data_IF_689207784021
#
_entry.id   IF_689207784021
#
_cell.length_a   1.000
_cell.length_b   1.000
_cell.length_c   1.000
_cell.angle_alpha   90.00
_cell.angle_beta   90.00
_cell.angle_gamma   90.00
#
_symmetry.space_group_name_H-M   'P 1'
#
loop_
_entity.id
_entity.type
_entity.pdbx_description
1 polymer ?
#
# COMPACT_ATOMS: atom_id res chain seq x y z
N UNK A 1 11.90 -17.72 4.32
CA UNK A 1 11.91 -16.31 3.41
C UNK A 1 12.65 -14.91 3.95
N UNK A 2 12.64 -15.26 5.71
CA UNK A 2 14.07 -14.15 6.21
C UNK A 2 15.69 -14.12 5.48
N UNK A 3 16.45 -15.16 4.60
CA UNK A 3 17.13 -15.10 3.97
C UNK A 3 17.37 -14.04 2.57
N UNK A 4 16.07 -13.59 2.36
CA UNK A 4 15.88 -12.99 0.80
C UNK A 4 16.32 -11.58 0.79
N UNK A 5 15.89 -10.89 2.18
CA UNK A 5 16.36 -9.74 2.87
C UNK A 5 17.62 -9.34 3.06
N UNK A 6 18.23 -10.73 3.41
CA UNK A 6 20.01 -10.43 4.02
C UNK A 6 21.08 -10.26 2.80
N UNK A 7 20.36 -10.06 1.77
CA UNK A 7 21.05 -10.33 0.42
C UNK A 7 20.87 -8.98 -0.76
N UNK A 8 20.45 -7.87 -0.23
CA UNK A 8 20.43 -6.48 -0.65
C UNK A 8 19.72 -6.90 -1.91
N UNK A 9 18.57 -7.31 -2.20
CA UNK A 9 17.62 -7.83 -3.62
C UNK A 9 16.81 -6.75 -3.97
N UNK A 10 16.77 -5.64 -2.81
CA UNK A 10 15.09 -4.89 -2.89
C UNK A 10 15.51 -3.92 -2.06
N UNK A 11 15.47 -2.49 -3.40
CA UNK A 11 15.55 -0.88 -3.45
C UNK A 11 14.23 -0.42 -2.39
N UNK A 12 14.14 0.84 -1.13
CA UNK A 12 13.08 1.67 -0.68
C UNK A 12 12.40 1.87 -2.05
N UNK A 13 10.84 1.68 -1.91
CA UNK A 13 9.92 2.31 -2.76
C UNK A 13 9.21 3.15 -1.79
N UNK A 14 9.14 4.42 -2.45
CA UNK A 14 8.11 5.20 -1.81
C UNK A 14 6.76 5.10 -2.17
N UNK A 15 5.89 5.83 -1.18
CA UNK A 15 4.11 5.43 -1.23
C UNK A 15 3.79 6.95 -0.93
N UNK A 16 3.39 7.56 -2.28
CA UNK A 16 2.57 9.17 -2.09
C UNK A 16 0.80 8.75 -1.82
N UNK A 17 0.21 8.70 -1.09
CA UNK A 17 -1.05 8.58 -0.63
C UNK A 17 -1.97 10.04 -1.23
N UNK A 18 -3.16 9.86 -1.89
CA UNK A 18 -4.34 10.47 -1.84
C UNK A 18 -5.34 9.92 -1.23
N UNK A 19 -5.95 11.30 -0.43
CA UNK A 19 -7.38 10.68 -0.19
C UNK A 19 -8.24 11.82 -0.61
N UNK A 20 -8.87 11.65 -0.87
CA UNK A 20 -10.24 12.26 -1.94
C UNK A 20 -11.23 11.54 -2.43
N UNK A 21 -12.57 12.09 -2.16
CA UNK A 21 -13.68 11.17 -2.47
C UNK A 21 -14.20 11.44 -3.40
N UNK A 22 -13.95 12.31 -4.16
CA UNK A 22 -14.58 13.00 -5.62
C UNK A 22 -13.58 11.70 -6.46
N UNK A 23 -13.83 11.35 -6.75
CA UNK A 23 -13.10 10.47 -7.91
C UNK A 23 -12.31 10.65 -9.35
N UNK A 24 -13.48 11.73 -10.09
CA UNK A 24 -12.83 12.65 -10.91
C UNK A 24 -11.74 13.80 -10.16
N UNK A 25 -12.08 14.21 -8.89
CA UNK A 25 -10.84 15.36 -8.17
C UNK A 25 -9.30 14.41 -8.00
N UNK A 26 -10.19 12.66 -7.77
CA UNK A 26 -8.38 12.22 -7.00
C UNK A 26 -7.80 11.79 -8.05
N UNK A 27 -8.19 11.48 -9.44
CA UNK A 27 -7.94 11.40 -10.71
C UNK A 27 -6.70 12.65 -10.86
N UNK A 28 -7.22 13.76 -10.99
CA UNK A 28 -6.86 14.81 -11.01
C UNK A 28 -5.76 15.09 -10.38
N UNK A 29 -5.56 14.75 -9.08
CA UNK A 29 -4.99 14.70 -7.93
C UNK A 29 -3.80 14.01 -7.90
N UNK A 30 -4.24 12.69 -8.55
CA UNK A 30 -2.94 11.52 -8.74
C UNK A 30 -2.19 12.19 -9.89
N UNK A 31 -2.53 12.48 -10.54
CA UNK A 31 -1.80 13.40 -11.86
C UNK A 31 -0.83 14.14 -11.35
N UNK A 32 -1.46 15.13 -10.66
CA UNK A 32 -0.54 16.22 -10.37
C UNK A 32 0.58 15.90 -9.41
N UNK A 33 0.25 14.96 -8.51
CA UNK A 33 0.90 14.45 -7.44
C UNK A 33 2.25 13.82 -7.96
N UNK A 34 2.02 12.99 -9.43
CA UNK A 34 3.10 11.99 -10.03
C UNK A 34 3.71 12.68 -11.04
N UNK A 35 2.99 13.86 -11.57
CA UNK A 35 3.99 14.55 -12.07
C UNK A 35 4.88 16.03 -11.39
N UNK A 36 4.32 16.33 -10.36
CA UNK A 36 5.25 17.04 -9.55
C UNK A 36 6.72 15.84 -8.99
N UNK A 37 5.85 14.83 -8.65
CA UNK A 37 7.06 13.52 -8.10
C UNK A 37 7.93 13.77 -9.77
N UNK A 38 7.61 13.58 -10.52
CA UNK A 38 8.51 13.29 -11.83
C UNK A 38 9.24 14.62 -12.17
N UNK A 39 8.52 15.94 -12.15
CA UNK A 39 9.57 16.98 -12.21
C UNK A 39 10.88 17.22 -11.04
N UNK A 40 10.51 16.84 -9.53
CA UNK A 40 11.33 16.33 -8.62
C UNK A 40 12.42 15.65 -8.48
N UNK A 41 12.52 14.44 -9.24
CA UNK A 41 12.94 13.59 -9.68
C UNK A 41 14.18 13.73 -10.74
N UNK A 42 13.50 14.42 -11.65
CA UNK A 42 14.29 15.02 -13.08
C UNK A 42 15.35 15.97 -12.24
N UNK A 43 14.71 17.01 -11.31
CA UNK A 43 15.51 18.15 -11.04
C UNK A 43 16.46 17.41 -9.88
N UNK A 44 16.62 16.36 -9.20
CA UNK A 44 17.69 15.68 -8.98
C UNK A 44 18.67 15.02 -9.86
N UNK A 45 18.45 15.01 -11.11
CA UNK A 45 19.02 14.21 -11.92
C UNK A 45 18.97 12.64 -12.23
N UNK A 46 17.33 12.00 -11.49
CA UNK A 46 17.03 10.83 -11.13
C UNK A 46 16.61 11.02 -13.16
N UNK A 47 16.49 10.31 -14.35
CA UNK A 47 16.14 10.26 -15.30
C UNK A 47 14.73 9.40 -15.70
N UNK A 48 14.01 9.23 -14.68
CA UNK A 48 12.34 8.83 -14.58
C UNK A 48 11.70 8.92 -15.73
N UNK A 49 10.86 8.10 -15.56
CA UNK A 49 9.80 7.90 -16.33
C UNK A 49 8.45 7.56 -15.50
N UNK A 50 7.66 8.60 -15.50
CA UNK A 50 5.80 8.05 -15.11
C UNK A 50 5.03 7.13 -16.12
N UNK A 51 4.57 5.91 -15.48
CA UNK A 51 3.70 5.44 -15.41
C UNK A 51 2.30 5.49 -15.30
N UNK A 52 1.49 6.43 -15.97
CA UNK A 52 0.19 6.25 -15.33
C UNK A 52 -0.81 5.26 -15.92
N UNK A 53 -1.27 4.08 -14.92
CA UNK A 53 -2.18 2.89 -15.40
C UNK A 53 -3.55 3.14 -15.32
N UNK A 54 -4.21 2.59 -15.78
CA UNK A 54 -5.97 2.66 -15.86
C UNK A 54 -6.45 1.15 -16.37
N UNK A 55 -7.40 0.84 -15.74
CA UNK A 55 -7.78 -0.81 -16.36
C UNK A 55 -8.71 -0.45 -17.62
N UNK A 56 -9.53 0.17 -17.85
CA UNK A 56 -10.34 0.10 -19.46
C UNK A 56 -9.67 1.39 -20.19
N UNK A 57 -9.77 1.19 -21.20
CA UNK A 57 -9.31 2.12 -22.91
C UNK A 57 -10.08 3.78 -22.53
N UNK A 58 -11.56 3.32 -22.36
CA UNK A 58 -12.02 4.72 -22.17
C UNK A 58 -11.47 5.36 -21.09
N UNK A 59 -11.56 4.41 -19.59
CA UNK A 59 -10.86 5.93 -19.15
C UNK A 59 -9.38 6.31 -19.07
N UNK A 60 -8.50 5.04 -19.90
CA UNK A 60 -7.37 6.08 -19.96
C UNK A 60 -7.22 7.32 -21.18
N UNK A 61 -8.56 7.17 -21.93
CA UNK A 61 -8.21 8.33 -22.42
C UNK A 61 -8.92 9.58 -22.24
N UNK A 62 -10.20 9.71 -20.90
CA UNK A 62 -10.03 11.05 -20.08
C UNK A 62 -8.83 10.93 -18.65
N UNK A 63 -8.05 10.47 -18.12
CA UNK A 63 -7.54 10.30 -17.53
C UNK A 63 -5.85 11.24 -18.28
N UNK A 64 -5.79 10.49 -19.56
CA UNK A 64 -4.70 11.09 -19.98
C UNK A 64 -5.02 13.11 -20.29
N UNK A 65 -6.10 12.86 -20.48
CA UNK A 65 -6.20 14.62 -20.75
C UNK A 65 -5.54 15.25 -19.27
N UNK A 66 -5.82 14.74 -17.73
CA UNK A 66 -4.88 15.15 -17.00
C UNK A 66 -3.72 15.57 -17.23
N UNK A 67 -2.75 14.66 -18.18
CA UNK A 67 -1.36 14.37 -18.58
C UNK A 67 -0.82 15.63 -19.63
N UNK A 68 -2.05 15.46 -20.98
CA UNK A 68 -2.00 16.05 -22.28
C UNK A 68 -1.30 17.71 -21.96
N UNK A 69 -1.61 18.17 -20.32
CA UNK A 69 -1.35 19.36 -20.25
C UNK A 69 0.12 19.82 -19.86
N UNK A 70 1.05 18.61 -20.15
CA UNK A 70 2.33 18.79 -19.58
C UNK A 70 2.90 18.26 -20.53
N UNK A 71 2.80 19.09 -21.85
CA UNK A 71 3.54 18.86 -22.95
C UNK A 71 5.25 18.98 -23.19
N UNK A 72 5.97 19.59 -22.28
CA UNK A 72 7.73 19.48 -22.15
C UNK A 72 7.72 18.29 -21.59
N UNK A 73 7.52 17.17 -20.77
CA UNK A 73 6.94 15.68 -20.53
C UNK A 73 6.81 14.65 -22.11
N UNK A 74 6.10 15.66 -22.05
CA UNK A 74 5.89 14.76 -24.16
C UNK A 74 4.85 13.45 -23.25
N UNK A 75 3.88 13.21 -23.05
CA UNK A 75 2.75 12.28 -22.78
C UNK A 75 2.51 11.37 -23.70
N UNK A 76 2.32 10.43 -23.74
CA UNK A 76 1.91 9.14 -24.33
C UNK A 76 0.84 8.34 -24.06
N UNK A 77 -0.30 8.32 -25.03
CA UNK A 77 -1.50 6.65 -24.44
C UNK A 77 -1.07 5.67 -25.19
N UNK A 78 -0.74 4.65 -24.34
CA UNK A 78 -0.44 3.32 -24.81
C UNK A 78 -1.62 2.26 -24.46
N UNK A 79 -2.36 1.42 -25.48
CA UNK A 79 -3.12 -0.08 -25.56
C UNK A 79 -2.97 -0.93 -26.19
N UNK A 80 -3.20 -1.73 -26.42
CA UNK A 80 -3.28 -2.94 -27.40
C UNK A 80 -4.01 -2.73 -28.54
N UNK A 81 -4.82 -2.12 -28.74
CA UNK A 81 -4.86 -1.82 -30.22
C UNK A 81 -4.76 -0.13 -30.85
N UNK A 82 -3.33 0.30 -30.11
CA UNK A 82 -2.35 1.51 -30.72
C UNK A 82 -1.86 1.07 -32.43
N UNK A 83 -2.51 1.97 -33.07
CA UNK A 83 -1.69 1.61 -34.37
C UNK A 83 0.31 1.94 -33.97
N UNK A 84 0.76 1.51 -34.91
CA UNK A 84 2.41 1.83 -34.69
C UNK A 84 3.26 1.71 -33.28
N UNK A 85 2.57 0.71 -32.21
CA UNK A 85 3.00 0.26 -31.09
C UNK A 85 4.56 0.25 -30.62
N UNK A 86 4.85 -0.47 -31.67
CA UNK A 86 6.37 -0.48 -31.65
C UNK A 86 7.18 0.80 -31.88
N UNK A 87 6.88 1.50 -32.78
CA UNK A 87 7.49 2.61 -32.88
C UNK A 87 7.45 3.65 -31.58
N UNK A 88 6.10 3.98 -31.11
CA UNK A 88 5.99 4.44 -29.58
C UNK A 88 6.72 3.45 -28.73
N UNK A 89 6.74 2.52 -28.64
CA UNK A 89 7.68 1.80 -27.32
C UNK A 89 9.36 2.02 -27.53
N UNK A 90 9.34 2.04 -29.10
CA UNK A 90 11.06 2.23 -29.43
C UNK A 90 10.93 4.23 -28.97
N UNK A 91 10.78 5.03 -28.44
CA UNK A 91 10.63 6.27 -28.02
C UNK A 91 10.47 6.49 -27.08
N UNK A 92 9.68 5.46 -26.35
CA UNK A 92 9.79 5.13 -25.21
C UNK A 92 10.92 4.92 -24.36
N UNK A 93 11.53 3.77 -24.77
CA UNK A 93 12.80 2.91 -24.20
C UNK A 93 14.06 4.34 -24.77
N UNK A 94 13.71 4.96 -26.11
CA UNK A 94 14.75 6.06 -26.29
C UNK A 94 14.88 7.00 -25.43
N UNK A 95 13.82 6.94 -24.32
CA UNK A 95 13.51 8.12 -23.46
C UNK A 95 13.25 9.54 -24.06
N UNK A 96 12.29 9.57 -25.23
CA UNK A 96 11.49 10.74 -25.60
C UNK A 96 10.54 11.09 -24.66
N UNK A 97 10.02 10.14 -24.44
CA UNK A 97 8.19 10.33 -23.83
C UNK A 97 8.95 10.09 -22.19
N UNK A 98 8.46 11.21 -21.37
CA UNK A 98 8.43 10.86 -19.96
C UNK A 98 7.08 10.42 -18.66
N UNK A 99 5.92 10.53 -19.49
CA UNK A 99 4.93 10.47 -19.00
C UNK A 99 4.40 9.49 -20.35
N UNK A 100 3.57 8.03 -19.61
CA UNK A 100 3.35 6.95 -20.30
C UNK A 100 1.92 6.51 -19.70
N UNK A 101 0.52 6.82 -20.17
CA UNK A 101 -0.47 6.29 -19.76
C UNK A 101 -0.96 5.17 -20.22
N UNK A 102 -0.88 3.78 -20.15
CA UNK A 102 -0.98 2.49 -19.99
C UNK A 102 -2.70 1.76 -20.01
N UNK A 103 -2.73 0.96 -20.85
CA UNK A 103 -4.15 -0.21 -20.49
C UNK A 103 -3.42 -0.92 -20.70
N UNK A 104 -3.55 -2.06 -20.28
CA UNK A 104 -2.89 -3.73 -19.89
C UNK A 104 -2.11 -4.03 -20.59
N UNK A 105 -0.98 -3.14 -20.71
CA UNK A 105 0.29 -3.15 -21.82
C UNK A 105 1.68 -2.69 -20.91
N UNK A 106 2.07 -3.98 -20.56
CA UNK A 106 3.62 -4.11 -19.88
C UNK A 106 3.63 -5.25 -20.08
N UNK A 107 4.19 -6.06 -21.04
CA UNK A 107 3.82 -7.74 -20.74
C UNK A 107 5.29 -8.21 -20.94
N UNK A 108 5.44 -10.03 -20.97
CA UNK A 108 7.23 -10.30 -20.98
C UNK A 108 8.15 -9.55 -21.96
N UNK A 109 8.95 -9.35 -21.26
CA UNK A 109 10.13 -8.98 -22.31
C UNK A 109 10.29 -7.51 -22.19
N UNK A 110 9.49 -6.30 -22.07
CA UNK A 110 9.40 -5.12 -21.57
C UNK A 110 10.60 -4.55 -20.46
N UNK A 111 11.39 -4.12 -20.25
CA UNK A 111 12.42 -3.73 -20.14
C UNK A 111 12.68 -2.60 -20.29
N UNK A 112 12.30 -1.40 -18.50
CA UNK A 112 12.77 -0.17 -18.95
C UNK A 112 13.01 0.28 -17.59
N UNK A 113 14.66 0.66 -16.79
CA UNK A 113 14.93 0.45 -15.68
C UNK A 113 14.30 2.07 -14.83
N UNK A 114 14.20 3.51 -15.84
CA UNK A 114 13.69 4.16 -15.83
C UNK A 114 12.29 4.37 -15.50
N UNK A 115 11.81 3.50 -15.38
CA UNK A 115 10.44 3.72 -15.45
C UNK A 115 9.75 3.31 -13.72
N UNK A 116 10.31 4.67 -12.72
CA UNK A 116 10.42 4.61 -11.13
C UNK A 116 9.41 5.27 -10.64
N UNK A 117 8.03 5.80 -11.52
CA UNK A 117 7.12 6.66 -10.84
C UNK A 117 5.58 5.39 -11.44
N UNK A 118 5.35 5.14 -10.48
CA UNK A 118 3.84 4.58 -11.31
C UNK A 118 2.67 5.31 -10.17
N UNK A 119 1.49 5.80 -11.05
CA UNK A 119 0.45 6.41 -10.90
C UNK A 119 -0.48 5.51 -10.73
N UNK A 120 -1.40 4.95 -10.26
CA UNK A 120 -2.66 4.08 -10.26
C UNK A 120 -4.08 5.03 -10.45
N UNK A 121 -4.65 4.94 -11.25
CA UNK A 121 -6.00 5.47 -11.75
C UNK A 121 -7.33 4.46 -10.88
N UNK A 122 -6.49 3.40 -11.57
CA UNK A 122 -7.55 1.74 -10.98
C UNK A 122 -6.72 1.40 -10.54
N UNK A 123 -7.06 0.62 -8.91
CA UNK A 123 -6.22 -0.29 -8.08
C UNK A 123 -6.16 -1.66 -8.71
N UNK A 124 -7.77 -1.84 -8.69
CA UNK A 124 -7.97 -3.14 -8.94
C UNK A 124 -7.65 -4.07 -10.23
N UNK A 125 -6.66 -4.85 -9.65
CA UNK A 125 -6.22 -6.41 -10.26
C UNK A 125 -5.15 -5.72 -10.92
N UNK A 126 -4.54 -4.27 -10.56
CA UNK A 126 -3.33 -3.42 -11.40
C UNK A 126 -2.26 -3.62 -10.53
N UNK A 127 -2.29 -3.85 -8.98
CA UNK A 127 -1.14 -2.78 -8.14
C UNK A 127 -0.52 -4.39 -8.44
N UNK A 128 -1.06 -5.97 -8.04
CA UNK A 128 0.04 -6.76 -7.94
C UNK A 128 0.84 -7.19 -9.28
N UNK A 129 0.30 -6.77 -10.28
CA UNK A 129 0.99 -7.05 -11.57
C UNK A 129 1.68 -5.56 -11.99
N UNK A 130 1.82 -4.65 -11.72
CA UNK A 130 2.80 -3.44 -11.22
C UNK A 130 4.10 -3.54 -10.65
N UNK A 131 3.78 -4.33 -9.35
CA UNK A 131 4.48 -4.66 -8.32
C UNK A 131 5.64 -5.74 -8.56
N UNK A 132 4.84 -6.40 -9.12
CA UNK A 132 5.98 -7.55 -10.06
C UNK A 132 6.90 -7.03 -11.24
N UNK A 133 6.33 -5.80 -11.80
CA UNK A 133 6.98 -5.09 -13.13
C UNK A 133 7.75 -4.10 -12.19
N UNK A 134 7.96 -3.58 -11.10
CA UNK A 134 8.33 -2.99 -10.43
C UNK A 134 9.73 -3.14 -9.79
N UNK A 135 9.07 -4.26 -9.36
CA UNK A 135 10.39 -5.33 -8.50
C UNK A 135 11.40 -6.17 -9.11
N UNK A 136 11.06 -6.06 -10.83
CA UNK A 136 11.46 -5.35 -12.16
C UNK A 136 12.87 -5.18 -12.55
N UNK A 137 12.30 -3.52 -12.34
CA UNK A 137 13.07 -2.38 -12.17
C UNK A 137 13.96 -2.14 -10.44
N UNK A 138 14.02 -2.78 -10.22
CA UNK A 138 14.60 -2.48 -8.78
C UNK A 138 16.29 -3.58 -8.98
N UNK A 139 16.68 -4.72 -9.92
CA UNK A 139 17.47 -5.54 -10.16
C UNK A 139 18.76 -4.85 -10.54
N UNK A 140 19.48 -5.34 -9.63
CA UNK A 140 21.09 -4.53 -9.30
C UNK A 140 22.30 -4.34 -10.15
N UNK A 141 22.74 -3.05 -9.81
CA UNK A 141 24.46 -2.92 -10.57
C UNK A 141 23.91 -1.41 -11.36
N UNK A 142 22.92 -1.19 -11.95
CA UNK A 142 22.84 0.05 -12.86
C UNK A 142 22.22 1.08 -12.05
N UNK A 143 21.66 0.60 -11.17
CA UNK A 143 20.04 1.80 -10.20
C UNK A 143 20.53 2.36 -9.07
N UNK A 144 22.34 2.27 -8.88
CA UNK A 144 22.64 3.77 -8.02
C UNK A 144 22.53 5.17 -8.19
N UNK A 145 22.30 4.92 -9.83
CA UNK A 145 22.21 6.23 -10.33
C UNK A 145 21.12 6.85 -10.41
N UNK A 146 19.87 6.10 -10.63
CA UNK A 146 18.64 5.97 -10.74
C UNK A 146 17.65 6.28 -9.79
N UNK A 147 18.47 6.61 -8.49
CA UNK A 147 16.94 6.75 -7.85
C UNK A 147 15.77 5.63 -6.89
N UNK A 148 15.36 5.91 -6.46
CA UNK A 148 14.23 5.26 -5.92
C UNK A 148 12.54 5.09 -6.59
N UNK A 149 12.30 4.13 -6.29
CA UNK A 149 10.79 4.15 -6.69
C UNK A 149 9.87 4.88 -6.19
N UNK A 150 8.49 5.38 -6.99
CA UNK A 150 7.80 5.78 -6.30
C UNK A 150 6.29 6.04 -6.52
N UNK A 151 5.34 5.50 -5.80
CA UNK A 151 4.06 4.89 -6.36
C UNK A 151 3.00 5.72 -5.87
N UNK A 152 1.99 6.26 -6.35
CA UNK A 152 1.03 6.95 -6.06
C UNK A 152 -0.48 6.51 -5.91
N UNK A 153 -1.94 6.60 -5.32
CA UNK A 153 -2.61 6.15 -5.10
C UNK A 153 -3.79 7.17 -4.15
N UNK A 154 -5.00 6.54 -4.86
CA UNK A 154 -5.87 7.07 -4.14
C UNK A 154 -6.58 6.11 -2.88
N UNK A 155 -6.45 6.47 -1.32
CA UNK A 155 -6.52 5.65 -0.64
C UNK A 155 -8.33 5.88 0.33
N UNK A 156 -8.93 7.01 -0.38
CA UNK A 156 -10.27 7.22 -0.31
C UNK A 156 -11.22 6.17 -1.21
N UNK A 157 -10.80 5.50 -2.00
CA UNK A 157 -11.63 4.28 -2.74
C UNK A 157 -11.32 3.10 -1.75
N UNK A 158 -12.65 2.76 -0.88
CA UNK A 158 -12.41 1.64 0.00
C UNK A 158 -12.08 0.39 -0.73
N UNK A 159 -11.82 -0.03 -2.16
CA UNK A 159 -10.89 -0.84 -2.76
C UNK A 159 -10.12 -0.94 -3.02
N UNK A 160 -9.51 0.47 -2.97
CA UNK A 160 -7.90 0.27 -2.87
C UNK A 160 -7.14 -0.30 -2.06
N UNK A 161 -7.67 0.16 -0.42
CA UNK A 161 -7.53 -0.23 0.45
C UNK A 161 -7.43 -1.14 1.03
N UNK A 162 -8.21 -2.09 0.46
CA UNK A 162 -8.53 -3.48 0.76
C UNK A 162 -7.73 -4.14 -0.42
N UNK A 163 -7.38 -3.66 -1.44
CA UNK A 163 -6.36 -4.28 -2.34
C UNK A 163 -4.56 -4.52 -2.05
N UNK A 164 -4.65 -2.80 -1.02
CA UNK A 164 -3.05 -2.80 -0.68
C UNK A 164 -3.12 -3.64 0.56
N UNK A 165 -3.76 -3.10 1.51
CA UNK A 165 -3.96 -4.05 3.03
C UNK A 165 -3.61 -5.95 2.41
N UNK A 166 -4.60 -6.74 1.43
CA UNK A 166 -4.12 -7.94 1.29
C UNK A 166 -2.84 -8.43 0.29
N UNK A 167 -2.55 -7.11 -0.45
CA UNK A 167 -1.15 -7.96 -1.39
C UNK A 167 -0.78 -7.55 -0.13
N UNK A 168 -0.10 -6.95 0.90
CA UNK A 168 0.96 -6.45 1.95
C UNK A 168 0.79 -7.60 3.00
N UNK A 169 -0.50 -8.34 3.26
CA UNK A 169 -0.72 -9.71 3.72
C UNK A 169 0.02 -10.49 3.50
N UNK A 170 0.33 -10.73 2.19
CA UNK A 170 1.22 -12.03 1.59
C UNK A 170 2.54 -12.23 2.19
N UNK A 171 3.46 -10.70 2.08
CA UNK A 171 4.78 -10.76 2.68
C UNK A 171 5.28 -9.49 3.14
N UNK A 172 5.65 -10.16 4.17
CA UNK A 172 6.06 -9.73 5.80
C UNK A 172 6.57 -8.54 5.70
N UNK A 173 7.57 -8.59 4.84
CA UNK A 173 8.77 -7.25 4.16
C UNK A 173 8.39 -6.20 3.72
N UNK A 174 7.06 -6.21 3.49
CA UNK A 174 5.80 -4.54 2.88
C UNK A 174 5.43 -4.35 3.98
N UNK A 175 4.59 -5.59 4.90
CA UNK A 175 4.52 -4.39 6.45
C UNK A 175 4.95 -3.64 6.84
N UNK A 176 6.38 -3.98 6.96
CA UNK A 176 7.42 -3.47 7.42
C UNK A 176 7.91 -1.51 6.21
N UNK A 177 7.86 -1.55 5.48
CA UNK A 177 7.93 -0.52 4.66
C UNK A 177 6.31 0.28 4.61
N UNK A 178 5.26 -0.32 4.37
CA UNK A 178 3.98 0.49 4.90
C UNK A 178 4.40 1.19 5.89
N UNK A 179 4.66 1.03 7.18
CA UNK A 179 4.71 1.55 8.20
C UNK A 179 5.83 2.73 8.27
N UNK A 180 6.69 2.95 7.54
CA UNK A 180 7.50 3.50 6.78
C UNK A 180 7.28 4.83 5.78
N UNK A 181 5.98 4.40 5.07
CA UNK A 181 5.43 5.22 4.31
C UNK A 181 4.20 5.56 4.55
N UNK A 182 3.89 5.29 5.58
CA UNK A 182 2.42 6.80 6.12
C UNK A 182 2.87 7.39 7.36
N UNK A 183 4.49 8.13 6.73
CA UNK A 183 5.06 8.89 7.80
C UNK A 183 5.05 10.45 7.58
N UNK A 184 4.47 10.88 6.74
CA UNK A 184 4.05 12.41 6.57
C UNK A 184 2.90 12.84 7.25
N UNK A 185 2.54 12.52 8.56
CA UNK A 185 1.68 12.72 8.95
C UNK A 185 2.13 12.13 10.73
N UNK A 186 3.24 13.56 11.46
CA UNK A 186 4.34 12.70 12.05
C UNK A 186 3.94 12.73 13.45
N UNK A 187 3.27 13.49 14.20
CA UNK A 187 2.92 13.19 15.72
C UNK A 187 2.39 12.01 16.38
N UNK A 188 0.69 11.85 15.67
CA UNK A 188 -0.02 10.77 16.14
C UNK A 188 0.82 9.76 15.81
N UNK A 189 1.28 9.05 14.55
CA UNK A 189 1.70 8.18 13.82
C UNK A 189 2.96 7.74 14.69
N UNK A 190 3.86 8.37 14.78
CA UNK A 190 5.19 8.19 15.69
C UNK A 190 4.63 7.45 17.16
N UNK A 191 3.91 7.90 18.23
CA UNK A 191 3.26 7.63 19.34
C UNK A 191 2.44 6.27 18.87
N UNK A 192 1.39 5.98 17.88
CA UNK A 192 1.01 4.59 17.46
C UNK A 192 2.24 3.69 16.79
N UNK A 193 3.57 4.22 16.08
CA UNK A 193 4.24 3.07 15.84
C UNK A 193 5.01 2.96 17.08
N UNK A 194 5.52 3.56 17.58
CA UNK A 194 6.11 3.45 19.18
C UNK A 194 5.59 2.39 19.70
N UNK A 195 3.99 3.03 19.94
CA UNK A 195 2.93 1.90 20.27
C UNK A 195 3.71 0.72 20.29
N UNK A 196 2.59 0.25 18.65
CA UNK A 196 3.08 -0.94 18.41
C UNK A 196 4.59 -1.72 18.44
N UNK A 197 5.61 -0.87 17.87
CA UNK A 197 7.30 -1.82 18.47
C UNK A 197 6.95 -2.23 19.93
N UNK A 198 6.67 -1.46 20.93
CA UNK A 198 6.23 -2.26 22.05
C UNK A 198 6.15 -3.42 22.05
N UNK A 199 5.36 -3.99 21.51
CA UNK A 199 4.70 -5.31 21.53
C UNK A 199 5.72 -6.19 21.12
N UNK A 200 5.76 -7.70 21.46
CA UNK A 200 6.74 -8.70 21.18
C UNK A 200 6.62 -9.37 19.66
N UNK A 201 5.48 -9.71 20.36
CA UNK A 201 5.26 -11.32 19.42
C UNK A 201 3.65 -10.60 18.39
N UNK A 202 3.27 -9.07 18.27
CA UNK A 202 2.19 -9.21 17.39
C UNK A 202 1.81 -9.42 16.16
N UNK A 203 3.09 -9.86 15.52
CA UNK A 203 3.19 -10.62 14.45
C UNK A 203 2.43 -12.02 14.50
N UNK A 204 2.48 -12.63 15.35
CA UNK A 204 2.03 -14.34 15.73
C UNK A 204 0.57 -13.79 15.33
N UNK A 205 -0.14 -13.24 15.44
CA UNK A 205 -1.37 -13.05 15.26
C UNK A 205 -1.88 -12.87 13.93
N UNK A 206 -3.05 -13.79 13.64
CA UNK A 206 -3.67 -14.18 12.56
C UNK A 206 -4.40 -12.94 11.75
N UNK A 207 -4.89 -11.96 12.51
CA UNK A 207 -5.42 -10.78 12.26
C UNK A 207 -4.21 -9.48 12.68
N UNK A 208 -3.93 -8.88 11.32
CA UNK A 208 -3.06 -7.78 11.12
C UNK A 208 -3.57 -6.65 12.10
N UNK A 209 -3.04 -6.39 12.94
CA UNK A 209 -3.64 -4.82 14.29
C UNK A 209 -3.84 -3.89 13.76
N UNK A 210 -2.73 -3.66 12.26
CA UNK A 210 -2.69 -2.03 11.58
C UNK A 210 -4.24 -1.92 10.75
N UNK A 211 -4.48 -3.09 10.76
CA UNK A 211 -5.85 -3.55 9.42
C UNK A 211 -6.99 -3.82 10.52
N UNK A 212 -7.06 -3.38 11.69
CA UNK A 212 -8.64 -3.45 12.59
C UNK A 212 -8.83 -2.03 12.79
N UNK A 213 -10.35 -2.22 11.89
CA UNK A 213 -10.72 -0.76 11.88
C UNK A 213 -12.27 -0.83 13.39
N UNK A 214 -12.14 -0.41 14.07
CA UNK A 214 -12.93 -0.51 14.84
C UNK A 214 -14.21 -0.83 14.12
N UNK A 215 -15.53 -1.43 14.40
CA UNK A 215 -16.53 -1.15 14.35
C UNK A 215 -16.88 0.30 15.45
N UNK A 216 -18.06 0.80 15.05
CA UNK A 216 -18.64 2.08 15.96
C UNK A 216 -19.29 1.86 17.10
N UNK A 217 -19.29 0.25 17.65
CA UNK A 217 -19.52 -0.32 18.72
C UNK A 217 -18.47 -0.36 19.48
N UNK A 218 -17.18 0.68 20.02
CA UNK A 218 -16.34 0.76 20.87
C UNK A 218 -17.28 1.12 22.82
N UNK A 219 -16.80 -0.21 23.59
CA UNK A 219 -16.86 0.26 24.65
C UNK A 219 -15.97 0.88 25.86
N UNK A 220 -15.67 1.71 26.36
CA UNK A 220 -15.00 1.71 27.06
C UNK A 220 -14.78 1.59 28.44
N UNK A 221 -14.57 1.08 29.33
CA UNK A 221 -14.59 0.68 30.66
C UNK A 221 -13.28 1.86 31.68
N UNK A 222 -14.18 2.10 33.07
CA UNK A 222 -12.64 2.66 33.57
C UNK A 222 -12.47 1.99 34.90
N UNK A 223 -11.03 1.08 35.05
CA UNK A 223 -11.38 0.73 36.03
C UNK A 223 -11.19 1.86 37.66
N UNK A 224 -12.36 1.38 38.40
CA UNK A 224 -12.53 2.50 39.71
C UNK A 224 -12.09 1.48 40.54
N UNK A 225 -11.26 0.58 41.13
CA UNK A 225 -10.40 -0.15 41.73
C UNK A 225 -9.42 0.94 42.51
N UNK A 226 -9.68 1.35 44.11
CA UNK A 226 -8.57 2.91 44.33
C UNK A 226 -7.63 2.01 45.27
N UNK A 227 -7.02 0.64 45.13
CA UNK A 227 -5.95 0.08 45.43
C UNK A 227 -4.97 0.12 44.07
N UNK A 228 -5.26 0.04 43.25
CA UNK A 228 -4.54 -0.29 41.51
C UNK A 228 -4.22 -1.74 41.36
N UNK A 229 -4.48 -2.83 42.52
CA UNK A 229 -4.55 -3.79 42.24
C UNK A 229 -4.72 -4.81 40.68
N UNK A 230 -5.14 -4.29 40.26
CA UNK A 230 -5.46 -4.79 38.58
C UNK A 230 -3.96 -5.05 38.11
N UNK A 231 -3.76 -6.70 37.86
CA UNK A 231 -3.09 -7.57 37.19
C UNK A 231 -3.75 -7.11 35.59
N UNK A 232 -3.20 -6.61 34.82
CA UNK A 232 -3.20 -6.72 33.59
C UNK A 232 -2.89 -8.55 33.05
N UNK A 233 -2.33 -8.89 33.32
CA UNK A 233 -1.44 -10.10 32.71
C UNK A 233 -2.53 -11.29 33.26
N UNK A 234 -3.40 -10.93 33.89
CA UNK A 234 -4.08 -12.02 34.72
C UNK A 234 -6.16 -12.12 33.76
N UNK A 235 -5.62 -11.09 32.86
CA UNK A 235 -7.01 -10.58 32.19
C UNK A 235 -7.86 -12.17 31.64
N UNK A 236 -6.89 -13.23 31.36
CA UNK A 236 -7.34 -14.61 31.23
C UNK A 236 -8.85 -15.10 32.70
N UNK A 237 -8.46 -14.81 33.72
CA UNK A 237 -9.51 -14.66 34.77
C UNK A 237 -11.08 -13.96 34.24
N UNK A 238 -10.81 -12.84 33.76
CA UNK A 238 -11.90 -12.19 33.34
C UNK A 238 -13.02 -12.64 32.10
N UNK A 239 -11.72 -13.46 31.10
CA UNK A 239 -13.03 -13.80 30.23
C UNK A 239 -13.61 -15.56 30.35
N UNK A 240 -15.22 -15.13 30.06
CA UNK A 240 -15.77 -16.12 30.74
C UNK A 240 -15.65 -17.11 29.18
N UNK A 241 -15.37 -18.82 29.77
CA UNK A 241 -15.12 -19.80 28.94
C UNK A 241 -14.01 -19.39 27.86
N UNK A 242 -12.89 -18.82 28.38
CA UNK A 242 -11.48 -18.38 27.80
C UNK A 242 -11.04 -19.47 27.25
N UNK A 243 -11.34 -20.88 27.87
CA UNK A 243 -10.16 -21.72 26.90
C UNK A 243 -10.98 -22.81 26.12
N UNK A 244 -12.36 -22.12 25.94
CA UNK A 244 -13.15 -22.85 25.22
C UNK A 244 -13.14 -21.97 23.59
N UNK A 245 -12.82 -20.75 23.72
CA UNK A 245 -12.52 -19.82 22.88
C UNK A 245 -11.51 -20.60 21.41
N UNK A 246 -12.51 -20.42 20.16
CA UNK A 246 -11.50 -20.96 18.77
C UNK A 246 -10.31 -20.06 18.46
N UNK A 247 -10.49 -18.79 18.39
CA UNK A 247 -8.84 -17.82 18.39
C UNK A 247 -8.94 -17.13 19.54
N UNK A 248 -7.45 -17.35 20.08
CA UNK A 248 -7.01 -16.69 21.11
C UNK A 248 -5.56 -16.19 21.00
N UNK A 249 -5.77 -14.83 20.53
CA UNK A 249 -4.22 -14.06 20.96
C UNK A 249 -4.36 -13.51 21.66
N UNK A 250 -2.83 -13.15 22.12
CA UNK A 250 -2.33 -12.10 23.40
C UNK A 250 -1.21 -11.73 23.35
N UNK A 251 -0.90 -10.11 23.45
CA UNK A 251 0.30 -9.72 23.14
C UNK A 251 0.43 -8.25 24.35
N UNK A 252 1.59 -8.19 25.22
CA UNK A 252 1.69 -7.41 26.03
C UNK A 252 2.76 -6.56 25.82
N UNK A 253 2.45 -5.04 25.90
CA UNK A 253 3.91 -3.78 25.84
C UNK A 253 3.84 -3.49 27.21
N UNK A 254 4.97 -3.92 27.65
CA UNK A 254 5.75 -3.74 28.88
C UNK A 254 5.89 -1.82 28.45
N UNK A 255 6.57 -1.51 28.11
CA UNK A 255 6.96 0.42 27.61
C UNK A 255 5.50 0.86 28.19
N UNK A 256 4.12 0.87 27.35
CA UNK A 256 3.16 1.48 27.86
C UNK A 256 2.09 0.94 28.46
N UNK A 257 2.67 -0.40 29.19
CA UNK A 257 1.87 -1.31 29.72
C UNK A 257 0.13 -1.30 29.35
N UNK A 258 0.45 -1.73 28.12
CA UNK A 258 -1.27 -2.16 27.62
C UNK A 258 -0.83 -3.59 27.60
N UNK A 259 -2.25 -4.49 27.06
CA UNK A 259 -2.44 -5.57 26.64
C UNK A 259 -3.44 -5.75 25.55
N UNK A 260 -3.36 -6.37 24.65
CA UNK A 260 -3.84 -6.39 23.24
C UNK A 260 -4.32 -8.15 23.28
N UNK A 261 -5.37 -7.87 23.10
CA UNK A 261 -6.35 -9.51 23.10
C UNK A 261 -7.63 -9.64 22.33
N UNK A 262 -7.23 -10.55 21.33
CA UNK A 262 -8.31 -10.65 20.08
C UNK A 262 -8.80 -12.42 20.97
N UNK A 263 -9.80 -12.34 20.62
CA UNK A 263 -10.32 -13.85 21.41
C UNK A 263 -12.04 -13.91 20.29
N UNK A 264 -12.26 -14.73 19.37
CA UNK A 264 -13.29 -15.61 18.67
C UNK A 264 -14.27 -16.60 19.14
N UNK A 265 -15.50 -16.47 18.83
CA UNK A 265 -15.69 -17.43 19.31
C UNK A 265 -16.99 -18.30 18.43
N UNK A 266 -17.30 -19.36 17.80
CA UNK A 266 -18.40 -19.71 16.92
C UNK A 266 -19.59 -20.04 17.70
N UNK A 267 -20.78 -18.98 17.61
CA UNK A 267 -21.80 -19.28 17.76
C UNK A 267 -22.64 -20.21 16.61
N UNK A 268 -23.07 -21.06 17.04
CA UNK A 268 -24.23 -21.85 15.77
C UNK A 268 -25.62 -20.41 15.72
N UNK A 269 -25.55 -20.27 14.37
CA UNK A 269 -26.49 -19.43 13.94
C UNK A 269 -28.34 -19.99 14.58
N UNK A 270 -28.90 -19.00 15.07
CA UNK A 270 -29.85 -19.87 15.93
C UNK A 270 -31.31 -20.24 14.78
N UNK A 271 -31.16 -19.96 13.00
CA UNK A 271 -31.59 -20.30 12.94
C UNK A 271 -32.38 -21.62 11.85
N UNK A 272 -31.74 -22.50 12.18
CA UNK A 272 -31.49 -23.41 11.73
C UNK A 272 -32.56 -24.78 12.63
N UNK A 273 -33.81 -24.10 12.91
CA UNK A 273 -34.61 -24.63 13.91
C UNK A 273 -36.23 -23.80 13.49
N UNK A 274 -36.24 -24.08 12.29
CA UNK A 274 -38.21 -24.09 11.69
C UNK A 274 -38.04 -25.64 11.47
N UNK A 275 -38.55 -26.13 12.39
CA UNK A 275 -39.77 -27.41 11.89
C UNK A 275 -40.84 -26.96 11.66
#
# INVERSE_FOLDING_TARGET
>A
MKKAQEQGYFKPINFLPIREYDLNKGHKLIAQKAVEKLREDLANGYNHILMARCVKKTKAAEIFKYYEEFEDLKPVLIHSEVSGKNEILQNIINGKHKIIVAVNMLGEGFDLPQLKIAAFHDIRKSLPITLQFAGRFTRTSIDNELGNATFIANLADSEAENELSELYAQDSDWNLLLSRLSSDQIDEQIDFDEFINGFQHLDNSKIPFQNIKFALSTVVYKNLNPDNSFNLLDFKKGIKGYDELEYKFDDFNPVENTIVIITASKSEVEWVNYK
#
